data_IF_984638864938
#
_entry.id   IF_984638864938
#
_cell.length_a   1.000
_cell.length_b   1.000
_cell.length_c   1.000
_cell.angle_alpha   90.00
_cell.angle_beta   90.00
_cell.angle_gamma   90.00
#
_symmetry.space_group_name_H-M   'P 1'
#
loop_
_entity.id
_entity.type
_entity.pdbx_description
1 polymer ?
#
# COMPACT_ATOMS: atom_id res chain seq x y z
N UNK A 1 7.41 16.79 -5.86
CA UNK A 1 7.72 17.78 -6.64
C UNK A 1 8.31 17.54 -7.71
N UNK A 2 8.03 17.88 -8.92
CA UNK A 2 8.51 17.30 -10.21
C UNK A 2 9.88 18.42 -10.56
N UNK A 3 10.99 17.84 -11.21
CA UNK A 3 12.42 18.70 -10.73
C UNK A 3 12.45 19.28 -12.44
N UNK A 4 11.37 18.73 -13.33
CA UNK A 4 11.62 19.53 -14.34
C UNK A 4 12.66 18.96 -15.45
N UNK A 5 13.51 17.75 -15.23
CA UNK A 5 14.56 17.19 -15.54
C UNK A 5 14.52 15.82 -15.95
N UNK A 6 13.26 15.34 -16.19
CA UNK A 6 12.49 14.06 -17.12
C UNK A 6 12.65 13.00 -16.12
N UNK A 7 13.10 12.94 -14.37
CA UNK A 7 12.54 12.07 -13.35
C UNK A 7 11.72 12.37 -12.52
N UNK A 8 10.18 11.72 -12.87
CA UNK A 8 9.25 11.79 -11.75
C UNK A 8 9.56 11.35 -10.62
N UNK A 9 9.59 12.02 -9.67
CA UNK A 9 9.25 11.01 -8.12
C UNK A 9 7.97 11.23 -7.80
N UNK A 10 7.67 9.84 -7.73
CA UNK A 10 6.08 9.22 -7.16
C UNK A 10 5.59 9.68 -5.78
N UNK A 11 4.76 10.32 -5.82
CA UNK A 11 4.14 10.53 -4.29
C UNK A 11 3.49 9.00 -4.16
N UNK A 12 3.66 8.32 -3.07
CA UNK A 12 4.14 7.25 -2.39
C UNK A 12 2.88 7.47 -1.50
N UNK A 13 1.50 6.69 -1.54
CA UNK A 13 0.52 6.68 -0.67
C UNK A 13 0.29 5.33 -0.34
N UNK A 14 0.36 5.25 0.99
CA UNK A 14 -0.21 3.64 1.63
C UNK A 14 -1.40 4.15 2.38
N UNK A 15 -2.52 3.23 2.27
CA UNK A 15 -3.91 3.72 2.71
C UNK A 15 -4.82 2.55 3.05
N UNK A 16 -5.24 2.89 3.67
CA UNK A 16 -5.98 1.85 4.37
C UNK A 16 -7.68 2.71 4.74
N UNK A 17 -8.30 1.57 3.69
CA UNK A 17 -9.78 2.28 4.09
C UNK A 17 -10.78 1.86 4.49
N UNK A 18 -10.30 0.88 5.42
CA UNK A 18 -11.11 0.13 6.91
C UNK A 18 -10.70 0.98 7.87
N UNK A 19 -9.89 1.79 8.33
CA UNK A 19 -9.50 2.49 9.32
C UNK A 19 -11.09 3.93 9.70
N UNK A 20 -11.78 3.35 10.35
CA UNK A 20 -12.74 3.97 11.08
C UNK A 20 -13.22 5.37 10.44
N UNK A 21 -14.80 5.59 9.62
CA UNK A 21 -15.54 5.88 9.52
C UNK A 21 -15.56 7.14 8.89
N UNK A 22 -14.62 7.88 8.31
CA UNK A 22 -14.58 8.76 7.53
C UNK A 22 -14.50 8.80 5.76
N UNK A 23 -15.02 9.21 5.10
CA UNK A 23 -15.63 8.54 3.80
C UNK A 23 -13.81 8.85 2.62
N UNK A 24 -13.94 7.01 2.61
CA UNK A 24 -12.66 7.42 2.92
C UNK A 24 -11.74 7.76 1.21
N UNK A 25 -12.85 7.47 0.32
CA UNK A 25 -12.94 7.93 -0.96
C UNK A 25 -12.57 9.63 -1.56
N UNK A 26 -13.32 10.71 -0.76
CA UNK A 26 -12.98 11.84 -1.02
C UNK A 26 -11.98 12.67 -0.81
N UNK A 27 -11.85 12.02 0.79
CA UNK A 27 -9.92 12.32 1.21
C UNK A 27 -8.82 11.54 0.03
N UNK A 28 -9.02 10.20 -0.33
CA UNK A 28 -8.17 9.87 -1.28
C UNK A 28 -8.11 11.05 -2.99
N UNK A 29 -9.86 11.63 -3.17
CA UNK A 29 -9.87 12.38 -4.27
C UNK A 29 -9.44 13.70 -4.25
N UNK A 30 -9.34 14.32 -2.94
CA UNK A 30 -8.95 15.30 -2.76
C UNK A 30 -7.25 15.66 -2.73
N UNK A 31 -6.31 14.46 -2.24
CA UNK A 31 -5.36 14.26 -2.06
C UNK A 31 -4.59 13.87 -3.79
N UNK A 32 -5.47 13.46 -4.68
CA UNK A 32 -5.25 13.11 -6.59
C UNK A 32 -5.46 14.58 -6.83
N UNK A 33 -6.59 15.13 -6.30
CA UNK A 33 -6.18 16.37 -7.40
C UNK A 33 -5.92 17.61 -6.24
N UNK A 34 -5.39 17.49 -5.68
CA UNK A 34 -4.18 18.81 -4.94
C UNK A 34 -2.88 17.95 -5.25
N UNK A 35 -2.31 17.11 -5.92
CA UNK A 35 -1.06 17.03 -6.29
C UNK A 35 -0.96 17.00 -7.40
N UNK A 36 -2.13 17.04 -8.39
CA UNK A 36 -1.77 17.01 -9.96
C UNK A 36 -1.85 18.65 -10.38
N UNK A 37 -3.10 19.25 -9.49
CA UNK A 37 -3.05 20.99 -8.97
C UNK A 37 -1.67 21.33 -8.70
N UNK A 38 -1.08 20.79 -7.73
CA UNK A 38 0.55 21.27 -7.27
C UNK A 38 1.80 20.97 -8.68
N UNK A 39 1.30 20.42 -9.69
CA UNK A 39 2.06 20.08 -10.81
C UNK A 39 2.98 18.78 -10.15
N UNK A 40 2.43 17.38 -9.38
CA UNK A 40 2.40 16.24 -9.66
C UNK A 40 2.25 15.56 -10.62
N UNK A 41 2.78 14.84 -11.01
CA UNK A 41 2.11 13.84 -12.20
C UNK A 41 2.50 12.42 -12.11
N UNK A 42 2.99 11.56 -10.72
CA UNK A 42 2.60 10.40 -10.86
C UNK A 42 2.54 9.86 -9.12
N UNK A 43 1.34 9.11 -9.24
CA UNK A 43 0.90 8.95 -7.60
C UNK A 43 0.85 7.10 -7.63
N UNK A 44 1.50 6.45 -6.46
CA UNK A 44 1.67 5.16 -6.48
C UNK A 44 1.27 4.90 -5.00
N UNK A 45 0.22 4.45 -5.52
CA UNK A 45 -1.02 3.84 -4.18
C UNK A 45 -0.93 2.45 -3.68
N UNK A 46 -0.72 2.35 -2.68
CA UNK A 46 -0.92 0.58 -1.85
C UNK A 46 -2.13 0.99 -1.02
N UNK A 47 -2.91 0.40 -1.20
CA UNK A 47 -4.17 -0.37 -0.13
C UNK A 47 -4.08 -1.38 0.11
N UNK A 48 -4.05 -1.34 1.79
CA UNK A 48 -3.31 -2.49 2.57
C UNK A 48 -4.14 -2.32 3.54
N UNK A 49 -5.52 -3.60 3.75
CA UNK A 49 -6.02 -3.75 5.23
C UNK A 49 -5.04 -4.30 6.09
N UNK A 50 -4.80 -3.69 7.10
CA UNK A 50 -3.79 -4.79 8.16
C UNK A 50 -4.84 -5.61 8.85
N UNK A 51 -5.96 -5.95 9.42
CA UNK A 51 -6.88 -6.89 9.67
C UNK A 51 -6.15 -8.33 8.90
N UNK A 52 -7.13 -8.14 7.26
CA UNK A 52 -6.61 -9.10 6.65
C UNK A 52 -5.05 -9.58 6.59
N UNK A 53 -4.05 -8.36 6.59
CA UNK A 53 -2.57 -9.27 6.07
C UNK A 53 -2.00 -10.03 7.59
N UNK A 54 -2.85 -9.16 8.98
CA UNK A 54 -3.01 -10.48 10.01
C UNK A 54 -3.37 -11.83 10.18
N UNK A 55 -4.41 -11.91 9.61
CA UNK A 55 -5.07 -12.63 9.30
C UNK A 55 -4.82 -13.51 8.47
N UNK A 56 -4.46 -13.05 6.93
CA UNK A 56 -3.42 -13.88 6.04
C UNK A 56 -2.17 -14.68 6.50
N UNK A 57 -1.57 -13.87 7.72
CA UNK A 57 -0.51 -14.21 7.86
C UNK A 57 -0.25 -15.18 9.12
N UNK A 58 -1.51 -15.83 9.54
CA UNK A 58 -1.97 -16.48 10.47
C UNK A 58 -2.86 -17.96 9.76
N UNK A 59 -3.59 -17.75 8.86
CA UNK A 59 -4.61 -18.55 7.86
C UNK A 59 -4.00 -18.33 6.44
N UNK A 60 -3.14 -18.36 5.88
CA UNK A 60 -2.04 -18.44 3.96
C UNK A 60 -3.86 -18.64 3.07
N UNK A 61 -4.14 -19.97 3.27
CA UNK A 61 -4.91 -20.66 2.81
C UNK A 61 -6.23 -19.97 2.96
N UNK A 62 -6.51 -18.90 3.61
CA UNK A 62 -7.97 -17.86 3.19
C UNK A 62 -7.68 -16.80 2.18
N UNK A 63 -6.54 -16.85 1.98
CA UNK A 63 -6.00 -15.68 0.67
C UNK A 63 -5.18 -16.12 -0.29
N UNK A 64 -5.59 -17.13 -0.94
CA UNK A 64 -4.67 -17.73 -2.59
C UNK A 64 -4.60 -16.61 -3.29
N UNK A 65 -5.28 -15.66 -3.38
CA UNK A 65 -5.37 -14.71 -4.31
C UNK A 65 -4.57 -12.75 -4.01
N UNK A 66 -3.93 -13.18 -2.65
CA UNK A 66 -3.48 -11.98 -1.89
C UNK A 66 -2.42 -11.92 -2.19
N UNK A 67 -1.98 -10.99 -3.33
CA UNK A 67 -0.85 -10.46 -3.96
C UNK A 67 0.06 -9.09 -3.05
N UNK A 68 1.40 -9.42 -2.71
CA UNK A 68 2.00 -8.37 -2.01
C UNK A 68 3.17 -7.90 -2.93
N UNK A 69 3.43 -7.05 -2.76
CA UNK A 69 5.05 -5.76 -3.26
C UNK A 69 6.00 -6.24 -2.45
N UNK A 70 6.80 -6.97 -2.65
CA UNK A 70 8.48 -6.65 -1.81
C UNK A 70 9.18 -6.03 -2.67
N UNK A 71 10.45 -5.55 -2.09
CA UNK A 71 11.52 -4.66 -2.92
C UNK A 71 11.75 -6.13 -4.30
N UNK A 72 11.54 -4.90 -5.73
CA UNK A 72 12.19 -5.62 -6.20
C UNK A 72 11.09 -7.04 -7.13
N UNK A 73 9.95 -7.39 -6.35
CA UNK A 73 9.20 -8.71 -6.96
C UNK A 73 7.53 -8.29 -6.39
N UNK A 74 6.49 -9.29 -7.48
CA UNK A 74 5.34 -9.28 -6.85
C UNK A 74 5.21 -10.43 -6.59
N UNK A 75 4.67 -11.13 -5.27
CA UNK A 75 4.11 -12.45 -4.86
C UNK A 75 3.10 -12.78 -4.40
N UNK A 76 2.64 -14.20 -4.58
CA UNK A 76 1.22 -14.69 -3.24
C UNK A 76 1.40 -14.29 -2.08
N UNK A 77 0.72 -13.95 -1.65
CA UNK A 77 1.28 -13.84 0.03
C UNK A 77 1.11 -15.33 0.52
N UNK A 78 0.44 -16.34 0.44
CA UNK A 78 -0.01 -17.69 0.70
C UNK A 78 1.66 -18.71 0.16
N UNK A 79 2.03 -17.98 -0.70
CA UNK A 79 3.20 -19.10 -1.25
C UNK A 79 4.99 -18.34 -0.71
N UNK A 80 4.84 -17.32 0.28
CA UNK A 80 6.01 -16.90 1.56
C UNK A 80 6.40 -17.91 2.39
N UNK A 81 7.49 -17.99 2.50
CA UNK A 81 7.74 -18.30 3.95
C UNK A 81 7.25 -17.57 4.81
N UNK A 82 7.49 -18.47 6.11
CA UNK A 82 6.34 -17.77 7.26
C UNK A 82 7.01 -16.33 7.60
N UNK A 83 8.46 -16.48 7.71
CA UNK A 83 9.94 -15.57 8.13
C UNK A 83 9.65 -14.18 6.93
N UNK A 84 9.07 -14.64 5.25
CA UNK A 84 9.13 -13.40 4.36
C UNK A 84 7.46 -12.25 4.89
N UNK A 85 6.84 -13.92 5.39
CA UNK A 85 5.30 -12.91 5.60
C UNK A 85 5.31 -12.28 6.99
N UNK A 86 6.24 -12.05 7.40
CA UNK A 86 6.38 -11.69 8.99
C UNK A 86 7.03 -10.18 8.35
N UNK A 87 8.09 -10.39 7.53
CA UNK A 87 8.68 -8.49 7.46
C UNK A 87 7.72 -8.48 6.49
N UNK A 88 6.73 -8.69 5.98
CA UNK A 88 6.00 -8.20 4.92
C UNK A 88 4.73 -7.65 6.08
N UNK A 89 4.34 -8.22 7.29
CA UNK A 89 3.78 -7.66 8.42
C UNK A 89 4.22 -6.65 9.14
N UNK A 90 5.08 -7.01 9.55
CA UNK A 90 6.25 -5.53 10.65
C UNK A 90 6.39 -4.60 9.58
N UNK A 91 6.51 -4.40 8.08
CA UNK A 91 7.07 -3.24 7.68
C UNK A 91 5.16 -2.37 7.04
N UNK A 92 4.40 -3.11 6.97
CA UNK A 92 2.69 -2.33 7.00
C UNK A 92 2.55 -1.99 8.44
N UNK A 93 2.92 -2.76 9.37
CA UNK A 93 2.88 -2.02 11.17
C UNK A 93 3.48 -0.86 11.52
N UNK A 94 4.86 -0.82 11.25
CA UNK A 94 5.66 0.21 10.77
C UNK A 94 5.51 1.46 10.21
N UNK A 95 4.70 0.96 9.37
CA UNK A 95 4.08 2.72 7.93
C UNK A 95 3.18 2.74 8.70
N UNK A 96 2.16 2.47 9.72
CA UNK A 96 1.02 3.09 10.03
C UNK A 96 1.10 3.77 11.39
N UNK A 97 3.04 4.12 12.23
CA UNK A 97 3.51 4.67 13.42
C UNK A 97 3.76 6.29 13.38
#
# INVERSE_FOLDING_TARGET
MQPGYGNTAPLQLEFDPFLEDNNPQELVKAIILTHFSLGGTLINVNIVNKEQILEANRHPELYPDLVVRVTGFTAYFCMLTPEFRQLVVDRILKQGA
#
